data_IF_940709027456
#
_entry.id   IF_940709027456
#
_cell.length_a   1.000
_cell.length_b   1.000
_cell.length_c   1.000
_cell.angle_alpha   90.00
_cell.angle_beta   90.00
_cell.angle_gamma   90.00
#
_symmetry.space_group_name_H-M   'P 1'
#
loop_
_entity.id
_entity.type
_entity.pdbx_description
1 polymer ?
#
# COMPACT_ATOMS: atom_id res chain seq x y z
N UNK A 1 -15.80 1.17 -4.52
CA UNK A 1 -15.62 1.63 -3.99
C UNK A 1 -16.79 2.09 -3.27
N UNK A 2 -17.62 3.54 -4.27
CA UNK A 2 -18.50 3.98 -4.47
C UNK A 2 -19.68 2.90 -3.44
N UNK A 3 -20.02 1.32 -3.70
CA UNK A 3 -21.00 1.12 -2.79
C UNK A 3 -20.55 0.57 -0.93
N UNK A 4 -19.08 1.10 -1.02
CA UNK A 4 -18.85 0.46 0.42
C UNK A 4 -18.42 2.10 1.17
N UNK A 5 -18.68 3.14 0.71
CA UNK A 5 -18.86 4.64 0.88
C UNK A 5 -20.21 4.29 1.55
N UNK A 6 -21.31 4.28 0.06
CA UNK A 6 -22.73 4.44 0.56
C UNK A 6 -22.85 3.29 2.22
N UNK A 7 -22.49 2.08 2.10
CA UNK A 7 -22.71 1.16 3.41
C UNK A 7 -21.91 1.32 4.68
N UNK A 8 -21.00 2.36 4.56
CA UNK A 8 -20.16 3.03 5.69
C UNK A 8 -20.22 4.59 5.75
N UNK A 9 -21.29 5.17 6.07
CA UNK A 9 -20.95 6.69 5.76
C UNK A 9 -19.94 7.43 6.46
N UNK A 10 -19.90 6.54 7.56
CA UNK A 10 -18.57 7.52 8.79
C UNK A 10 -17.32 6.62 8.82
N UNK A 11 -17.37 5.65 8.21
CA UNK A 11 -15.97 4.71 8.37
C UNK A 11 -14.88 5.57 7.94
N UNK A 12 -14.12 5.88 8.44
CA UNK A 12 -12.62 5.94 7.93
C UNK A 12 -11.50 4.68 7.28
N UNK A 13 -11.08 5.17 6.02
CA UNK A 13 -9.80 3.78 5.39
C UNK A 13 -8.68 4.32 5.75
N UNK A 14 -7.66 2.96 5.24
CA UNK A 14 -6.45 3.30 5.40
C UNK A 14 -6.57 2.63 3.78
N UNK A 15 -5.76 3.70 2.74
CA UNK A 15 -5.17 3.14 1.55
C UNK A 15 -4.05 2.63 1.31
N UNK A 16 -3.37 1.48 1.45
CA UNK A 16 -2.16 1.57 1.43
C UNK A 16 -1.85 0.85 -0.06
N UNK A 17 -0.31 1.59 -0.23
CA UNK A 17 0.63 1.35 -1.57
C UNK A 17 0.66 -0.16 -1.81
N UNK A 18 0.95 -0.32 -2.67
CA UNK A 18 1.36 -1.79 -2.61
C UNK A 18 3.38 -1.54 -2.75
N UNK A 19 3.78 -2.29 -1.83
CA UNK A 19 5.40 -2.13 -1.93
C UNK A 19 6.15 -2.57 -3.07
N UNK A 20 7.34 -1.54 -3.47
CA UNK A 20 8.14 -2.12 -4.32
C UNK A 20 8.42 -3.81 -4.03
N UNK A 21 8.43 -4.19 -5.23
CA UNK A 21 8.76 -6.14 -5.38
C UNK A 21 10.40 -6.14 -6.01
N UNK A 22 11.29 -6.84 -5.31
CA UNK A 22 12.33 -6.93 -6.11
C UNK A 22 11.83 -8.10 -7.46
N UNK A 23 11.46 -7.27 -8.66
CA UNK A 23 11.66 -7.77 -10.00
C UNK A 23 12.55 -7.43 -10.84
N UNK A 24 13.37 -8.07 -11.66
CA UNK A 24 14.17 -7.18 -12.90
C UNK A 24 13.12 -7.38 -14.79
N UNK A 25 11.78 -7.57 -14.18
CA UNK A 25 11.12 -7.02 -15.34
C UNK A 25 10.79 -5.54 -15.26
N UNK A 26 10.91 -4.71 -16.18
CA UNK A 26 10.86 -3.30 -15.97
C UNK A 26 9.38 -2.98 -16.09
N UNK A 27 8.33 -3.68 -17.06
CA UNK A 27 6.76 -3.32 -16.70
C UNK A 27 6.43 -3.71 -15.38
N UNK A 28 6.68 -4.52 -14.76
CA UNK A 28 6.19 -4.88 -13.43
C UNK A 28 6.22 -3.53 -12.42
N UNK A 29 7.61 -3.23 -12.45
CA UNK A 29 8.03 -1.87 -12.05
C UNK A 29 7.25 -0.35 -12.83
N UNK A 30 7.20 -0.71 -13.69
CA UNK A 30 6.02 0.64 -14.02
C UNK A 30 4.48 0.34 -13.55
N UNK A 31 3.91 -1.00 -13.82
CA UNK A 31 2.75 -1.75 -13.58
C UNK A 31 2.84 -0.91 -11.86
N UNK A 32 3.29 -1.19 -10.68
CA UNK A 32 3.44 -0.83 -9.42
C UNK A 32 3.33 0.61 -9.43
N UNK A 33 4.04 1.11 -9.90
CA UNK A 33 4.15 2.42 -9.89
C UNK A 33 2.83 3.35 -10.56
N UNK A 34 2.18 2.80 -11.73
CA UNK A 34 1.03 3.66 -12.03
C UNK A 34 -0.40 3.11 -11.61
N UNK A 35 -0.37 1.65 -10.55
CA UNK A 35 -1.56 1.12 -10.02
C UNK A 35 -1.04 2.42 -8.04
N UNK A 36 -0.16 2.38 -8.07
CA UNK A 36 0.29 3.42 -6.97
C UNK A 36 -0.32 5.20 -6.91
N UNK A 37 0.07 5.30 -8.27
CA UNK A 37 -0.69 6.52 -8.49
C UNK A 37 -2.03 6.62 -8.35
N UNK A 38 -2.95 5.66 -9.22
CA UNK A 38 -4.01 5.51 -9.15
C UNK A 38 -4.97 5.46 -7.87
N UNK A 39 -4.03 4.26 -6.86
CA UNK A 39 -4.79 4.25 -6.01
C UNK A 39 -4.13 5.84 -4.77
N UNK A 40 -3.73 6.71 -5.00
CA UNK A 40 -3.36 7.86 -4.15
C UNK A 40 -4.36 8.79 -4.52
N UNK A 41 -4.42 9.13 -5.83
CA UNK A 41 -5.78 9.66 -6.53
C UNK A 41 -7.24 9.50 -6.18
N UNK A 42 -7.07 8.14 -6.15
CA UNK A 42 -8.72 7.62 -5.66
C UNK A 42 -9.04 7.77 -4.07
N UNK A 43 -8.24 7.99 -3.43
CA UNK A 43 -7.66 8.03 -1.41
C UNK A 43 -7.89 9.59 -1.42
N UNK A 44 -7.56 10.83 -2.51
CA UNK A 44 -7.45 12.06 -2.39
C UNK A 44 -8.73 12.40 -3.13
N UNK A 45 -9.39 11.55 -4.02
CA UNK A 45 -10.78 11.55 -3.89
C UNK A 45 -12.11 11.28 -3.07
N UNK A 46 -11.53 10.67 -2.11
CA UNK A 46 -12.56 10.04 -1.01
C UNK A 46 -12.51 11.20 0.15
N UNK A 47 -11.41 12.27 -0.06
CA UNK A 47 -11.48 13.10 1.28
C UNK A 47 -10.84 13.06 2.30
N UNK A 48 -11.43 13.44 3.20
CA UNK A 48 -10.93 13.43 4.68
C UNK A 48 -11.40 12.03 5.21
N UNK A 49 -12.00 11.32 4.16
CA UNK A 49 -12.26 9.84 5.05
C UNK A 49 -11.30 9.20 4.56
N UNK A 50 -10.20 9.02 3.67
CA UNK A 50 -9.33 8.39 3.71
C UNK A 50 -8.04 8.46 3.74
N UNK A 51 -7.29 8.19 4.83
CA UNK A 51 -5.20 8.51 4.19
C UNK A 51 -4.87 7.11 3.52
N UNK A 52 -4.02 7.57 2.90
CA UNK A 52 -3.01 7.05 1.82
C UNK A 52 -1.33 6.92 2.72
N UNK A 53 -1.05 5.84 2.89
CA UNK A 53 -0.05 4.57 3.82
C UNK A 53 0.78 4.89 2.44
N UNK A 54 1.68 5.29 2.02
CA UNK A 54 3.02 4.96 1.39
C UNK A 54 3.82 3.74 2.08
N UNK A 55 3.32 2.34 1.99
CA UNK A 55 3.58 1.30 2.58
C UNK A 55 5.77 0.76 1.53
N UNK A 56 5.53 1.65 0.66
CA UNK A 56 7.12 1.68 0.09
C UNK A 56 7.88 1.83 0.80
N UNK A 57 8.05 3.59 1.13
CA UNK A 57 8.88 3.45 2.03
C UNK A 57 8.98 3.27 4.01
N UNK A 58 7.47 2.46 3.98
CA UNK A 58 7.64 1.69 5.35
C UNK A 58 8.48 0.44 5.41
N UNK A 59 8.51 -0.17 3.92
CA UNK A 59 9.19 -1.61 3.80
C UNK A 59 10.40 -0.76 3.71
N UNK A 60 10.97 -0.04 2.51
CA UNK A 60 12.58 0.01 2.44
C UNK A 60 13.46 0.24 4.03
N UNK A 61 13.29 0.56 4.90
CA UNK A 61 14.14 0.69 5.98
C UNK A 61 13.85 -0.66 6.80
N UNK A 62 12.84 -1.97 6.11
CA UNK A 62 12.81 -3.12 7.12
C UNK A 62 13.66 -3.93 6.80
N UNK A 63 14.77 -4.21 7.58
CA UNK A 63 16.04 -5.41 7.50
C UNK A 63 15.26 -6.74 6.73
N UNK A 64 13.90 -6.96 7.46
CA UNK A 64 13.36 -8.20 6.74
C UNK A 64 12.78 -8.05 5.44
N UNK A 65 14.07 -8.77 4.59
CA UNK A 65 14.03 -9.11 3.08
C UNK A 65 12.53 -9.74 2.59
N UNK A 66 12.21 -9.57 1.29
CA UNK A 66 11.03 -10.27 0.82
C UNK A 66 11.38 -11.44 0.81
N UNK A 67 10.47 -12.51 0.85
CA UNK A 67 10.96 -14.58 0.71
C UNK A 67 11.08 -14.57 -0.48
N UNK A 68 10.36 -13.78 -1.60
CA UNK A 68 10.47 -13.75 -3.42
C UNK A 68 10.39 -12.71 -4.16
N UNK A 69 10.89 -11.47 -3.35
CA UNK A 69 10.91 -10.35 -4.16
C UNK A 69 9.35 -10.20 -4.07
N UNK A 70 8.08 -10.51 -3.62
CA UNK A 70 7.10 -9.98 -3.56
C UNK A 70 6.53 -9.96 -2.27
N UNK A 71 7.00 -11.21 -1.62
CA UNK A 71 6.05 -11.19 -0.49
C UNK A 71 7.52 -10.58 1.20
N UNK A 72 6.79 -9.97 2.12
CA UNK A 72 7.47 -9.91 3.25
C UNK A 72 7.66 -11.57 3.99
N UNK A 73 8.80 -11.42 4.42
CA UNK A 73 8.86 -12.35 5.20
C UNK A 73 7.73 -12.13 6.92
N UNK A 74 7.41 -12.81 7.50
CA UNK A 74 6.78 -12.67 8.54
C UNK A 74 6.83 -11.69 9.96
N UNK A 75 8.56 -11.44 9.72
CA UNK A 75 9.12 -10.28 10.51
C UNK A 75 8.85 -9.38 10.27
N UNK A 76 9.23 -9.25 8.80
CA UNK A 76 8.63 -8.20 8.10
C UNK A 76 7.09 -7.35 7.77
N UNK A 77 6.20 -8.33 7.89
CA UNK A 77 4.72 -8.59 8.13
C UNK A 77 4.44 -7.48 9.54
N UNK A 78 4.89 -7.91 10.36
CA UNK A 78 4.87 -7.18 11.77
C UNK A 78 5.34 -5.83 12.22
N UNK A 79 6.31 -5.31 11.49
CA UNK A 79 6.93 -4.62 11.52
C UNK A 79 6.12 -3.48 10.50
N UNK A 80 5.64 -3.67 9.64
CA UNK A 80 4.42 -2.95 8.20
C UNK A 80 3.57 -3.33 9.38
N UNK A 81 2.80 -4.11 9.78
CA UNK A 81 1.49 -3.75 11.11
C UNK A 81 2.01 -2.48 12.12
N UNK A 82 3.03 -2.89 12.44
CA UNK A 82 3.32 -2.01 13.91
C UNK A 82 3.43 -0.67 13.25
N UNK A 83 3.99 -0.22 11.64
CA UNK A 83 3.92 1.45 11.71
C UNK A 83 2.52 1.30 11.10
N UNK A 84 1.73 0.88 10.64
CA UNK A 84 0.07 0.83 10.49
C UNK A 84 -1.16 1.26 11.60
N UNK A 85 -0.25 0.81 12.92
CA UNK A 85 -1.54 0.97 13.94
C UNK A 85 -1.31 2.57 14.76
#
# INVERSE_FOLDING_TARGET
ISKMLEKNPLAQYGVCSVPMVQTEEPSTRGNIRELNFLLKETCEKMGSRAQFFNTFWVARRLEAKAISGVHFTEAGGRAVGQLLA
#
